data_IF_476970273069
#
_entry.id   IF_476970273069
#
_cell.length_a   1.000
_cell.length_b   1.000
_cell.length_c   1.000
_cell.angle_alpha   90.00
_cell.angle_beta   90.00
_cell.angle_gamma   90.00
#
_symmetry.space_group_name_H-M   'P 1'
#
loop_
_entity.id
_entity.type
_entity.pdbx_description
1 polymer ?
#
# COMPACT_ATOMS: atom_id res chain seq x y z
N UNK A 1 -2.84 21.93 2.01
CA UNK A 1 -4.01 23.35 2.23
C UNK A 1 -5.38 23.05 1.64
N UNK A 2 -6.25 23.35 2.24
CA UNK A 2 -7.59 23.48 1.29
C UNK A 2 -8.06 24.67 0.21
N UNK A 3 -7.93 25.16 -0.62
CA UNK A 3 -8.55 26.36 -0.84
C UNK A 3 -10.02 27.07 -0.94
N UNK A 4 -9.79 28.01 -0.76
CA UNK A 4 -11.75 28.35 -0.68
C UNK A 4 -12.52 27.66 -1.81
N UNK A 5 -12.41 26.98 -2.68
CA UNK A 5 -13.01 26.27 -3.60
C UNK A 5 -12.65 24.91 -3.30
N UNK A 6 -12.40 24.01 -2.21
CA UNK A 6 -12.31 22.99 -1.74
C UNK A 6 -11.47 22.28 -2.17
N UNK A 7 -10.36 22.74 -3.21
CA UNK A 7 -9.60 21.81 -3.46
C UNK A 7 -8.13 21.79 -2.43
N UNK A 8 -7.85 20.32 -2.56
CA UNK A 8 -6.72 20.19 -1.51
C UNK A 8 -5.32 20.28 -2.19
N UNK A 9 -4.40 21.72 -1.97
CA UNK A 9 -3.18 21.59 -2.90
C UNK A 9 -2.48 21.01 -2.47
N UNK A 10 -1.13 19.90 -3.63
CA UNK A 10 -0.29 19.18 -3.05
C UNK A 10 0.85 20.34 -2.76
N UNK A 11 1.26 19.18 -1.44
CA UNK A 11 2.29 20.27 -0.71
C UNK A 11 3.08 20.08 -1.26
N UNK A 12 4.22 21.07 -1.57
CA UNK A 12 5.92 21.41 -1.80
C UNK A 12 6.72 20.29 -1.75
N UNK A 13 7.14 19.21 -2.61
CA UNK A 13 8.41 18.28 -2.54
C UNK A 13 6.85 16.73 -2.16
N UNK A 14 5.81 16.94 -2.24
CA UNK A 14 4.96 15.38 -2.73
C UNK A 14 5.71 14.89 -3.60
N UNK A 15 5.35 13.31 -3.18
CA UNK A 15 5.99 12.57 -4.24
C UNK A 15 4.56 11.53 -4.13
N UNK A 16 4.49 10.88 -5.39
CA UNK A 16 3.38 9.81 -6.27
C UNK A 16 2.17 10.79 -6.03
N UNK A 17 1.27 10.04 -6.03
CA UNK A 17 -0.26 9.92 -6.37
C UNK A 17 -1.19 11.21 -5.69
N UNK A 18 -1.65 12.48 -6.31
CA UNK A 18 -2.30 13.41 -5.64
C UNK A 18 -3.12 14.14 -6.70
N UNK A 19 -4.89 13.77 -5.89
CA UNK A 19 -5.46 14.21 -6.16
C UNK A 19 -6.11 15.83 -5.71
N UNK A 20 -6.47 16.91 -6.64
CA UNK A 20 -6.91 18.34 -5.97
C UNK A 20 -8.13 18.34 -5.52
N UNK A 21 -9.37 17.36 -6.51
CA UNK A 21 -10.43 17.27 -5.91
C UNK A 21 -11.02 15.51 -5.91
N UNK A 22 -12.02 15.68 -5.41
CA UNK A 22 -12.18 13.54 -5.15
C UNK A 22 -12.69 13.53 -6.97
N UNK A 23 -11.69 12.09 -6.63
CA UNK A 23 -11.85 11.82 -8.35
C UNK A 23 -13.03 10.54 -8.14
N UNK A 24 -13.65 10.74 -9.38
CA UNK A 24 -14.69 9.33 -10.36
C UNK A 24 -14.44 8.23 -9.61
N UNK A 25 -12.96 7.94 -9.80
CA UNK A 25 -12.63 6.54 -9.65
C UNK A 25 -12.68 5.86 -7.98
N UNK A 26 -13.17 4.81 -8.15
CA UNK A 26 -14.02 4.25 -6.77
C UNK A 26 -12.18 4.14 -5.72
N UNK A 27 -11.35 3.66 -6.42
CA UNK A 27 -10.52 3.57 -5.49
C UNK A 27 -9.46 5.00 -5.40
N UNK A 28 -9.45 5.75 -5.86
CA UNK A 28 -8.86 6.89 -6.05
C UNK A 28 -9.32 7.77 -5.12
N UNK A 29 -10.82 7.65 -4.85
CA UNK A 29 -11.25 8.03 -3.40
C UNK A 29 -10.23 7.87 -2.25
N UNK A 30 -9.62 6.47 -2.16
CA UNK A 30 -8.81 6.36 -0.78
C UNK A 30 -8.27 7.41 -0.85
N UNK A 31 -7.09 7.02 -1.78
CA UNK A 31 -5.79 8.24 -1.97
C UNK A 31 -6.13 9.44 -1.49
N UNK A 32 -7.12 9.94 -2.11
CA UNK A 32 -7.97 11.25 -1.97
C UNK A 32 -8.14 11.89 -0.44
N UNK A 33 -9.21 10.48 -0.08
CA UNK A 33 -9.14 10.95 1.63
C UNK A 33 -8.23 10.92 2.85
N UNK A 34 -7.04 10.08 2.14
CA UNK A 34 -5.76 9.94 2.65
C UNK A 34 -4.88 11.21 2.77
N UNK A 35 -5.10 11.98 2.05
CA UNK A 35 -4.16 12.89 1.65
C UNK A 35 -4.32 13.59 2.64
N UNK A 36 -5.42 13.98 3.74
CA UNK A 36 -5.40 14.57 5.27
C UNK A 36 -4.09 14.17 6.20
N UNK A 37 -4.07 13.18 6.48
CA UNK A 37 -2.57 13.03 7.12
C UNK A 37 -1.22 13.60 6.56
N UNK A 38 -1.37 13.60 4.89
CA UNK A 38 0.15 14.26 4.53
C UNK A 38 0.79 15.25 5.54
N UNK A 39 1.93 14.87 5.52
CA UNK A 39 3.02 15.88 6.67
C UNK A 39 2.27 15.86 8.33
N UNK A 40 1.59 14.79 8.47
CA UNK A 40 1.18 14.63 10.31
C UNK A 40 2.04 12.89 10.02
N UNK A 41 3.26 12.91 10.60
CA UNK A 41 3.95 11.48 10.96
C UNK A 41 3.14 10.95 11.93
N UNK A 42 3.00 9.60 11.65
CA UNK A 42 2.95 8.75 13.00
C UNK A 42 3.90 8.20 13.48
N UNK A 43 3.74 7.92 14.92
CA UNK A 43 4.71 7.19 15.56
C UNK A 43 4.16 5.74 15.91
N UNK A 44 5.02 5.10 15.18
CA UNK A 44 5.01 3.62 15.99
C UNK A 44 5.66 2.77 16.14
N UNK A 45 4.86 1.67 16.74
CA UNK A 45 6.41 0.96 17.92
C UNK A 45 6.47 0.26 17.06
N UNK A 46 8.25 -0.39 17.63
CA UNK A 46 8.91 -1.28 16.93
C UNK A 46 8.35 -2.94 16.80
N UNK A 47 8.71 -3.73 16.08
CA UNK A 47 8.53 -4.94 16.13
C UNK A 47 9.69 -5.53 17.16
N UNK A 48 9.17 -6.35 18.40
CA UNK A 48 10.01 -7.22 18.73
C UNK A 48 10.26 -8.12 18.88
N UNK A 49 10.76 -9.07 20.09
CA UNK A 49 11.77 -10.14 19.61
C UNK A 49 10.23 -11.53 20.15
N UNK A 50 9.77 -11.62 18.55
CA UNK A 50 8.65 -13.00 18.74
C UNK A 50 9.77 -13.90 18.00
N UNK A 51 9.31 -15.22 18.47
CA UNK A 51 9.69 -16.42 17.83
C UNK A 51 9.49 -16.80 16.83
N UNK A 52 8.43 -16.62 16.23
CA UNK A 52 8.13 -16.45 15.02
C UNK A 52 9.22 -15.23 13.57
N UNK A 53 9.98 -14.28 14.75
CA UNK A 53 11.45 -13.78 13.79
C UNK A 53 12.32 -14.12 13.72
N UNK A 54 12.50 -15.25 12.98
CA UNK A 54 13.31 -15.85 12.20
C UNK A 54 13.98 -15.03 10.98
N UNK A 55 13.14 -14.30 10.84
CA UNK A 55 13.10 -13.02 9.63
C UNK A 55 13.54 -11.73 9.53
N UNK A 56 14.30 -11.67 10.21
CA UNK A 56 15.35 -10.07 10.75
C UNK A 56 14.31 -8.96 10.40
N UNK A 57 13.07 -8.78 11.46
CA UNK A 57 12.03 -7.79 11.19
C UNK A 57 12.09 -6.85 12.68
N UNK A 58 12.59 -7.83 13.70
CA UNK A 58 12.93 -6.93 14.41
C UNK A 58 13.49 -5.14 14.43
N UNK A 59 12.75 -4.59 14.70
CA UNK A 59 13.02 -3.12 15.03
C UNK A 59 12.73 -2.38 14.04
N UNK A 60 12.32 -2.58 12.77
CA UNK A 60 11.29 -1.93 12.34
C UNK A 60 9.74 -1.39 12.81
N UNK A 61 9.15 -0.36 12.44
CA UNK A 61 8.07 -0.21 12.26
C UNK A 61 7.06 -0.94 12.63
N UNK A 62 5.95 -1.32 13.28
CA UNK A 62 4.95 -2.06 13.25
C UNK A 62 3.98 -0.97 12.41
N UNK A 63 3.63 -1.68 10.86
CA UNK A 63 2.64 -0.94 10.19
C UNK A 63 1.43 -2.02 10.34
N UNK A 64 1.63 -2.89 11.51
CA UNK A 64 -0.06 -3.22 11.57
C UNK A 64 -0.13 -2.77 13.40
N UNK A 65 0.30 -1.56 13.60
CA UNK A 65 -0.43 -0.81 14.91
C UNK A 65 -1.42 -0.49 14.84
N UNK A 66 -2.41 -0.54 16.14
CA UNK A 66 -3.93 0.32 16.32
C UNK A 66 -3.96 1.49 15.73
N UNK A 67 -2.97 2.65 15.82
CA UNK A 67 -2.64 3.78 15.42
C UNK A 67 -2.85 3.81 13.54
N UNK A 68 -2.34 2.64 12.77
CA UNK A 68 -2.57 2.68 11.72
C UNK A 68 -4.21 2.52 11.09
N UNK A 69 -4.63 1.12 12.07
CA UNK A 69 -5.86 1.13 11.80
C UNK A 69 -6.74 2.04 12.22
N UNK A 70 -6.34 3.00 13.22
CA UNK A 70 -7.27 4.02 13.49
C UNK A 70 -7.53 4.88 12.26
N UNK A 71 -6.36 5.36 11.56
CA UNK A 71 -6.28 6.12 10.68
C UNK A 71 -6.96 6.11 9.17
N UNK A 72 -6.97 4.37 8.86
CA UNK A 72 -7.17 3.40 7.76
C UNK A 72 -9.53 3.69 7.91
N UNK A 73 -9.06 3.10 9.51
CA UNK A 73 -10.97 3.30 9.64
C UNK A 73 -11.33 4.72 9.53
N UNK A 74 -10.52 5.87 9.71
CA UNK A 74 -11.26 7.42 9.49
C UNK A 74 -11.72 7.48 7.73
N UNK A 75 -10.60 6.72 6.61
CA UNK A 75 -11.38 6.90 5.60
C UNK A 75 -12.33 5.44 4.69
N UNK A 76 -12.82 4.51 5.87
CA UNK A 76 -13.75 3.70 5.45
C UNK A 76 -12.80 2.40 5.24
N UNK A 77 -11.46 2.04 5.78
CA UNK A 77 -10.79 0.78 5.68
C UNK A 77 -10.74 0.24 7.12
N UNK A 78 -10.53 -1.08 7.12
CA UNK A 78 -10.35 -1.87 7.96
C UNK A 78 -9.44 -2.65 8.10
N UNK A 79 -8.28 -2.69 9.21
CA UNK A 79 -7.80 -4.28 9.14
C UNK A 79 -8.92 -5.63 9.39
N UNK A 80 -8.22 -6.25 8.47
CA UNK A 80 -8.86 -7.76 8.50
C UNK A 80 -7.91 -8.95 9.16
N UNK A 81 -6.57 -8.98 8.85
CA UNK A 81 -5.52 -9.92 9.27
C UNK A 81 -4.64 -9.15 9.04
N UNK A 82 -3.86 -9.64 10.15
CA UNK A 82 -1.95 -9.73 10.22
C UNK A 82 -1.63 -11.29 10.12
N UNK A 83 -0.94 -11.24 8.90
CA UNK A 83 -0.31 -12.90 8.53
C UNK A 83 1.33 -12.48 8.87
N UNK A 84 1.70 -13.77 10.17
CA UNK A 84 3.12 -13.90 10.02
C UNK A 84 4.01 -15.15 9.50
N UNK A 85 5.17 -15.22 8.98
CA UNK A 85 5.62 -16.27 8.51
C UNK A 85 6.93 -16.31 7.77
N UNK A 86 8.15 -17.25 7.00
CA UNK A 86 9.12 -17.49 6.26
C UNK A 86 9.65 -16.68 6.01
N UNK A 87 9.86 -15.19 7.20
CA UNK A 87 10.42 -14.06 6.75
C UNK A 87 9.90 -12.63 6.15
N UNK A 88 8.42 -13.48 6.75
CA UNK A 88 7.37 -12.10 5.94
C UNK A 88 6.65 -11.36 6.93
N UNK A 89 5.76 -10.56 7.11
CA UNK A 89 4.62 -9.96 7.45
C UNK A 89 4.10 -9.54 6.67
N UNK A 90 2.51 -9.44 6.66
CA UNK A 90 1.51 -8.65 6.18
C UNK A 90 0.65 -8.37 6.63
N UNK A 91 0.20 -6.92 7.14
CA UNK A 91 -0.90 -6.66 7.32
C UNK A 91 -1.63 -6.12 6.19
N UNK A 92 -3.37 -6.98 6.28
CA UNK A 92 -4.16 -6.89 5.22
C UNK A 92 -5.44 -5.86 5.70
N UNK A 93 -5.68 -4.65 5.13
CA UNK A 93 -6.74 -3.74 5.26
C UNK A 93 -7.86 -3.75 3.71
N UNK A 94 -8.87 -3.55 4.70
CA UNK A 94 -9.82 -4.04 3.19
C UNK A 94 -11.46 -2.97 3.71
N UNK A 95 -11.84 -2.72 2.94
CA UNK A 95 -13.44 -1.96 2.62
C UNK A 95 -14.20 -2.65 3.52
N UNK A 96 -15.39 -2.25 4.64
CA UNK A 96 -16.00 -2.62 5.25
C UNK A 96 -16.45 -3.99 5.02
N UNK A 97 -16.45 -4.88 5.45
CA UNK A 97 -16.99 -5.97 5.80
C UNK A 97 -18.15 -6.26 4.60
N UNK A 98 -19.63 -5.16 5.22
CA UNK A 98 -20.16 -5.49 5.02
C UNK A 98 -20.85 -5.13 2.74
N UNK A 99 -19.10 -4.91 2.08
CA UNK A 99 -19.26 -4.63 0.97
C UNK A 99 -18.14 -5.47 0.20
N UNK A 100 -18.03 -6.16 0.66
CA UNK A 100 -17.28 -7.55 -0.03
C UNK A 100 -17.94 -8.24 -0.93
N UNK A 101 -17.09 -8.43 -1.98
CA UNK A 101 -18.19 -8.77 -3.13
C UNK A 101 -18.72 -7.88 -4.58
N UNK A 102 -18.85 -6.14 -3.50
CA UNK A 102 -19.04 -5.54 -4.83
C UNK A 102 -18.06 -4.67 -5.63
N UNK A 103 -18.45 -4.28 -6.90
CA UNK A 103 -17.59 -3.80 -8.27
C UNK A 103 -16.43 -2.87 -7.14
N UNK A 104 -16.88 -2.09 -6.45
CA UNK A 104 -15.73 -1.38 -5.91
C UNK A 104 -14.49 -1.84 -4.66
N UNK A 105 -15.10 -3.08 -4.29
CA UNK A 105 -14.03 -3.78 -3.21
C UNK A 105 -12.56 -3.43 -3.48
N UNK A 106 -11.79 -3.08 -1.85
CA UNK A 106 -10.83 -2.68 -2.08
C UNK A 106 -9.73 -3.16 -0.81
N UNK A 107 -9.24 -4.13 -1.38
CA UNK A 107 -8.24 -4.84 0.01
C UNK A 107 -6.54 -5.07 -0.87
N UNK A 108 -6.22 -4.74 0.46
CA UNK A 108 -4.60 -4.49 -0.16
C UNK A 108 -3.84 -4.69 1.53
N UNK A 109 -2.76 -5.44 0.75
CA UNK A 109 -1.88 -5.92 1.92
C UNK A 109 -0.23 -4.88 2.00
N UNK A 110 0.27 -4.67 2.99
CA UNK A 110 1.62 -4.11 3.21
C UNK A 110 2.26 -5.51 3.88
N UNK A 111 3.61 -5.42 2.61
CA UNK A 111 4.47 -6.50 3.21
C UNK A 111 5.75 -6.32 3.82
N UNK A 112 6.06 -6.64 4.55
CA UNK A 112 7.62 -6.51 5.00
C UNK A 112 8.47 -8.33 4.32
N UNK A 113 9.46 -7.77 3.30
CA UNK A 113 10.01 -9.17 3.01
C UNK A 113 11.59 -8.80 3.45
N UNK A 114 12.33 -9.62 4.02
CA UNK A 114 13.57 -9.79 3.92
C UNK A 114 14.95 -9.73 2.42
N UNK A 115 13.86 -9.88 1.36
CA UNK A 115 14.51 -10.28 -0.07
C UNK A 115 13.79 -9.37 -0.60
N UNK A 116 14.34 -8.87 -1.95
CA UNK A 116 13.70 -8.20 -3.02
C UNK A 116 15.07 -8.73 -4.02
N UNK A 117 14.23 -8.92 -5.44
CA UNK A 117 13.11 -9.29 -5.63
C UNK A 117 12.38 -10.45 -4.91
N UNK A 118 11.01 -10.63 -4.78
CA UNK A 118 10.32 -11.73 -4.38
C UNK A 118 10.54 -12.89 -5.42
N UNK A 119 10.31 -12.60 -6.51
CA UNK A 119 10.49 -13.71 -7.43
C UNK A 119 11.96 -13.37 -8.19
N UNK A 120 12.88 -14.20 -8.96
CA UNK A 120 13.94 -14.47 -9.63
C UNK A 120 13.87 -12.83 -10.45
N UNK A 121 15.01 -12.31 -10.91
CA UNK A 121 14.60 -10.80 -11.66
C UNK A 121 14.11 -11.23 -12.56
N UNK A 122 14.59 -12.00 -13.45
CA UNK A 122 13.93 -12.52 -15.27
C UNK A 122 12.44 -12.57 -14.99
N UNK A 123 11.87 -12.72 -13.53
CA UNK A 123 10.38 -12.92 -13.68
C UNK A 123 9.82 -11.19 -13.45
N UNK A 124 10.63 -10.34 -12.82
CA UNK A 124 9.75 -9.26 -12.37
C UNK A 124 10.00 -8.06 -13.37
N UNK A 125 8.67 -7.24 -13.75
CA UNK A 125 8.93 -6.43 -14.98
C UNK A 125 8.43 -4.88 -14.26
N UNK A 126 9.41 -4.02 -14.54
CA UNK A 126 9.18 -2.74 -14.08
C UNK A 126 7.74 -2.19 -15.06
N UNK A 127 7.04 -1.61 -14.39
CA UNK A 127 5.59 -0.96 -15.33
C UNK A 127 5.54 0.40 -15.44
N UNK A 128 6.22 1.09 -15.38
CA UNK A 128 7.07 2.63 -15.73
C UNK A 128 7.06 2.71 -17.22
N UNK A 129 7.53 1.70 -18.16
CA UNK A 129 7.33 1.71 -19.40
C UNK A 129 6.06 1.45 -20.54
N UNK A 130 5.68 0.44 -19.30
CA UNK A 130 4.17 0.14 -20.20
C UNK A 130 2.88 0.89 -19.91
N UNK A 131 2.98 1.42 -18.74
CA UNK A 131 1.64 2.34 -17.84
C UNK A 131 2.37 3.02 -17.11
N UNK A 132 3.49 3.39 -17.37
CA UNK A 132 3.75 5.31 -16.55
C UNK A 132 3.80 5.29 -15.18
N UNK A 133 3.71 4.02 -14.57
CA UNK A 133 3.58 4.09 -13.42
C UNK A 133 4.98 3.76 -12.58
N UNK A 134 5.44 4.62 -11.52
CA UNK A 134 7.02 4.26 -11.04
C UNK A 134 6.40 3.29 -9.84
N UNK A 135 7.81 2.81 -9.80
CA UNK A 135 7.61 1.80 -8.29
C UNK A 135 6.63 0.73 -8.29
N UNK A 136 6.03 0.52 -9.68
CA UNK A 136 5.15 -0.46 -9.59
C UNK A 136 5.96 -1.67 -10.44
N UNK A 137 6.34 -2.63 -9.70
CA UNK A 137 6.16 -3.79 -10.90
C UNK A 137 5.17 -4.77 -10.56
N UNK A 138 5.29 -5.80 -11.83
CA UNK A 138 4.46 -6.78 -12.15
C UNK A 138 5.24 -8.05 -11.78
N UNK A 139 4.82 -9.20 -10.91
CA UNK A 139 5.30 -10.78 -10.43
C UNK A 139 4.55 -11.86 -10.95
N UNK A 140 4.83 -12.66 -11.34
CA UNK A 140 4.21 -14.07 -11.33
C UNK A 140 3.16 -14.10 -10.34
N UNK A 141 1.66 -14.16 -10.70
CA UNK A 141 0.81 -14.22 -9.70
C UNK A 141 0.42 -15.48 -9.55
N UNK A 142 -0.57 -15.78 -8.04
CA UNK A 142 -0.76 -17.18 -7.79
C UNK A 142 -2.20 -17.37 -8.35
N UNK A 143 -3.01 -16.43 -8.68
CA UNK A 143 -4.42 -16.62 -9.22
C UNK A 143 -4.74 -15.65 -10.73
N UNK A 144 -3.63 -14.67 -10.92
CA UNK A 144 -3.61 -14.35 -12.11
C UNK A 144 -2.08 -14.59 -12.86
N UNK A 145 -2.03 -15.13 -14.11
CA UNK A 145 -0.66 -15.01 -15.04
C UNK A 145 0.52 -13.71 -14.17
N UNK A 146 0.05 -12.25 -14.23
CA UNK A 146 1.00 -12.05 -13.08
C UNK A 146 -0.35 -11.10 -12.33
N UNK A 147 0.80 -10.42 -11.10
CA UNK A 147 0.55 -9.75 -10.19
C UNK A 147 0.70 -8.44 -10.25
N UNK A 148 0.39 -7.19 -8.91
CA UNK A 148 0.94 -5.72 -9.70
C UNK A 148 1.79 -5.92 -7.71
N UNK A 149 2.44 -5.47 -7.75
CA UNK A 149 3.24 -4.92 -6.16
C UNK A 149 3.98 -3.55 -6.86
N UNK A 150 3.66 -2.53 -5.46
CA UNK A 150 4.05 -1.33 -5.69
C UNK A 150 5.23 -0.92 -4.42
N UNK A 151 6.44 -0.23 -4.52
CA UNK A 151 7.58 -0.50 -4.04
C UNK A 151 7.30 1.13 -2.74
N UNK A 152 6.99 0.82 -1.26
CA UNK A 152 7.18 1.34 -0.41
C UNK A 152 8.49 2.01 -0.15
N UNK A 153 9.44 1.01 0.24
CA UNK A 153 11.10 0.77 0.29
C UNK A 153 11.57 -0.01 -0.14
N UNK A 154 13.04 0.50 -1.23
CA UNK A 154 13.53 -0.67 -2.42
C UNK A 154 14.80 -1.09 -1.60
N UNK A 155 15.79 0.13 -0.86
CA UNK A 155 16.70 -0.15 -0.63
C UNK A 155 16.99 -0.50 0.76
N UNK A 156 18.17 -1.84 0.71
CA UNK A 156 18.42 -2.69 1.89
C UNK A 156 17.43 -3.70 2.36
N UNK A 157 17.56 -4.63 3.41
CA UNK A 157 16.58 -5.29 3.84
C UNK A 157 16.14 -5.15 5.19
N UNK A 158 14.87 -4.81 5.69
CA UNK A 158 14.04 -5.68 4.93
C UNK A 158 13.26 -4.45 3.72
N UNK A 159 12.78 -5.20 2.75
CA UNK A 159 11.77 -4.26 1.52
C UNK A 159 10.55 -3.99 1.99
N UNK A 160 10.13 -2.66 1.47
CA UNK A 160 8.36 -3.03 2.39
C UNK A 160 8.16 -2.35 0.26
N UNK A 161 6.46 -3.38 0.30
CA UNK A 161 5.97 -3.17 -0.75
C UNK A 161 4.40 -3.17 -0.26
N UNK A 162 3.49 -2.67 -1.05
CA UNK A 162 1.95 -2.84 -1.14
C UNK A 162 1.41 -3.60 -2.69
N UNK A 163 0.12 -4.72 -1.94
CA UNK A 163 -0.15 -5.40 -2.46
C UNK A 163 -1.80 -4.85 -3.02
N UNK A 164 -2.03 -5.31 -3.71
CA UNK A 164 -3.66 -5.28 -3.80
C UNK A 164 -3.88 -7.05 -3.53
N UNK A 165 -5.42 -7.20 -2.85
CA UNK A 165 -5.70 -8.47 -2.68
C UNK A 165 -7.35 -9.08 -3.33
N UNK A 166 -7.05 -9.49 -4.31
CA UNK A 166 -8.62 -9.67 -5.18
C UNK A 166 -8.97 -11.15 -4.67
N UNK A 167 -10.06 -11.12 -4.31
CA UNK A 167 -10.42 -12.97 -3.96
C UNK A 167 -11.73 -12.87 -5.14
N UNK A 168 -12.14 -11.93 -5.95
CA UNK A 168 -13.10 -12.31 -6.84
C UNK A 168 -13.06 -10.94 -8.11
N UNK A 169 -13.11 -11.57 -9.88
CA UNK A 169 -12.43 -10.89 -10.93
C UNK A 169 -11.09 -10.47 -10.88
N UNK A 170 -10.45 -11.05 -12.30
CA UNK A 170 -9.61 -11.01 -12.96
C UNK A 170 -9.59 -9.71 -13.53
N UNK A 171 -9.07 -8.64 -12.94
CA UNK A 171 -8.83 -6.99 -13.61
C UNK A 171 -7.65 -7.02 -14.86
N UNK A 172 -7.63 -6.49 -15.60
CA UNK A 172 -6.43 -6.17 -16.61
C UNK A 172 -5.54 -6.00 -16.18
N UNK A 173 -4.46 -6.50 -16.54
CA UNK A 173 -3.26 -5.94 -15.25
C UNK A 173 -2.57 -4.91 -15.06
N UNK A 174 -3.15 -3.68 -15.78
CA UNK A 174 -3.31 -2.52 -15.86
C UNK A 174 -4.17 -1.53 -14.34
N UNK A 175 -4.69 -2.34 -14.57
CA UNK A 175 -6.39 -1.77 -13.10
C UNK A 175 -5.25 -2.74 -11.78
N UNK A 176 -5.28 -4.10 -12.07
CA UNK A 176 -4.44 -4.48 -10.86
C UNK A 176 -2.96 -3.52 -10.20
N UNK A 177 -2.16 -3.02 -11.48
CA UNK A 177 -0.87 -1.92 -11.15
C UNK A 177 -0.93 -0.73 -10.76
N UNK A 178 -2.45 -0.04 -11.20
CA UNK A 178 -3.17 0.84 -10.71
C UNK A 178 -3.45 0.93 -9.63
N UNK A 179 -4.15 0.15 -8.93
CA UNK A 179 -4.79 -0.36 -7.37
C UNK A 179 -3.20 -0.61 -6.72
N UNK A 180 -2.57 -1.40 -7.05
CA UNK A 180 -1.49 -1.74 -5.89
C UNK A 180 -0.70 -0.14 -6.17
N UNK A 181 -0.12 0.75 -7.32
CA UNK A 181 0.52 2.00 -6.77
C UNK A 181 -1.01 2.86 -5.82
N UNK A 182 -2.45 3.00 -5.86
CA UNK A 182 -2.96 3.53 -5.05
C UNK A 182 -3.04 3.26 -3.74
N UNK A 183 -2.42 1.31 -3.27
CA UNK A 183 -2.29 1.02 -2.33
C UNK A 183 -1.17 1.62 -1.22
N UNK A 184 -0.15 1.75 -2.25
CA UNK A 184 1.00 2.33 -2.02
C UNK A 184 0.79 3.85 -1.15
N UNK A 185 -0.19 4.56 -2.04
CA UNK A 185 -0.11 5.91 -1.75
C UNK A 185 -0.75 6.27 -0.19
N UNK A 186 -1.68 5.18 -0.68
CA UNK A 186 -2.75 5.31 1.02
C UNK A 186 -1.79 5.17 1.81
N UNK A 187 -1.02 4.14 1.97
CA UNK A 187 -0.47 3.51 2.69
C UNK A 187 0.76 4.68 3.17
N UNK A 188 1.59 5.37 2.11
CA UNK A 188 2.46 6.46 2.28
C UNK A 188 1.61 8.09 3.40
N UNK A 189 0.35 8.10 2.59
CA UNK A 189 -0.26 9.13 3.26
C UNK A 189 -0.80 9.14 4.66
N UNK A 190 -1.33 7.62 4.96
CA UNK A 190 -1.60 7.00 6.50
C UNK A 190 -0.52 7.09 7.10
N UNK A 191 0.94 6.87 6.88
CA UNK A 191 1.86 6.77 7.80
C UNK A 191 2.53 8.21 7.94
N UNK A 192 2.05 9.17 6.98
CA UNK A 192 2.68 10.45 7.30
C UNK A 192 3.62 10.45 6.99
N UNK A 193 4.42 9.60 6.14
CA UNK A 193 5.82 9.70 5.75
C UNK A 193 5.90 10.58 4.32
N UNK A 194 6.09 11.70 4.19
CA UNK A 194 6.49 12.43 3.09
C UNK A 194 8.06 11.44 2.51
N UNK A 195 7.81 10.56 1.61
CA UNK A 195 8.98 9.72 1.09
C UNK A 195 10.09 10.16 1.79
N UNK A 196 10.91 9.45 2.59
CA UNK A 196 12.34 9.61 2.77
C UNK A 196 13.10 8.79 1.56
N UNK A 197 13.87 9.25 1.11
CA UNK A 197 15.02 9.04 -0.32
C UNK A 197 16.03 7.10 0.58
#
# INVERSE_FOLDING_TARGET
MVTDDGRMLQPQGHEGIWFETEPDDPWGKYVWRSQKFVGDPLELPVLGESAEFGAGLKGLPDYCAPEVERRLASIDLVAESTQEGLGRRMCVFTHTPEDIGKDNYFSYAVWYSNSWPLHSPDKVISEIENFGIPEVFSIPGTGLPRDCVAMIKSKGTPVIYASQIEATMEPELRTACLRAAYSRQVFVNITGNSGEK
#
